data_IF_952153488593
#
_entry.id   IF_952153488593
#
_cell.length_a   1.000
_cell.length_b   1.000
_cell.length_c   1.000
_cell.angle_alpha   90.00
_cell.angle_beta   90.00
_cell.angle_gamma   90.00
#
_symmetry.space_group_name_H-M   'P 1'
#
loop_
_entity.id
_entity.type
_entity.pdbx_description
1 polymer ?
#
# COMPACT_ATOMS: atom_id res chain seq x y z
N UNK A 1 -8.81 11.61 6.84
CA UNK A 1 -7.86 12.14 7.00
C UNK A 1 -7.64 13.35 7.30
N UNK A 2 -8.46 13.58 6.01
CA UNK A 2 -8.81 15.01 6.28
C UNK A 2 -9.26 16.20 7.45
N UNK A 3 -9.99 15.32 8.24
CA UNK A 3 -10.44 16.13 9.25
C UNK A 3 -9.43 15.80 10.47
N UNK A 4 -8.62 14.85 10.68
CA UNK A 4 -7.14 14.97 11.28
C UNK A 4 -6.03 15.99 10.79
N UNK A 5 -6.04 16.32 9.50
CA UNK A 5 -5.08 17.16 9.08
C UNK A 5 -5.92 18.71 9.55
N UNK A 6 -6.91 18.93 9.70
CA UNK A 6 -7.31 20.32 9.73
C UNK A 6 -7.67 20.38 11.51
N UNK A 7 -7.16 19.51 11.97
CA UNK A 7 -6.97 19.86 13.73
C UNK A 7 -5.60 19.70 14.15
N UNK A 8 -4.81 19.41 13.03
CA UNK A 8 -3.41 19.21 13.54
C UNK A 8 -2.68 17.45 14.06
N UNK A 9 -3.87 16.58 13.85
CA UNK A 9 -3.61 15.41 14.64
C UNK A 9 -3.03 14.66 13.75
N UNK A 10 -1.89 14.07 14.34
CA UNK A 10 -1.06 13.17 13.27
C UNK A 10 -1.63 11.48 13.64
N UNK A 11 -1.42 10.89 12.20
CA UNK A 11 -1.50 9.51 12.10
C UNK A 11 -0.78 8.78 12.27
N UNK A 12 -0.94 7.12 12.92
CA UNK A 12 -0.24 6.19 12.93
C UNK A 12 -0.84 5.33 12.41
N UNK A 13 -0.28 5.13 10.56
CA UNK A 13 -1.13 4.07 9.75
C UNK A 13 -1.21 2.52 10.58
N UNK A 14 -1.55 1.67 10.50
CA UNK A 14 -1.66 -0.12 10.73
C UNK A 14 -2.49 -0.74 9.70
N UNK A 15 -2.21 -1.99 9.65
CA UNK A 15 -2.78 -2.89 8.52
C UNK A 15 -2.77 -2.81 7.19
N UNK A 16 -1.74 -1.96 6.75
CA UNK A 16 -1.25 -1.70 5.35
C UNK A 16 -0.74 -2.69 4.40
N UNK A 17 -0.33 -3.86 4.80
CA UNK A 17 -0.65 -5.06 4.16
C UNK A 17 -1.81 -5.87 4.30
N UNK A 18 -3.07 -5.41 4.79
CA UNK A 18 -3.84 -6.23 4.78
C UNK A 18 -3.75 -7.49 5.34
N UNK A 19 -3.94 -7.76 6.34
CA UNK A 19 -3.71 -8.83 7.28
C UNK A 19 -2.51 -10.06 6.49
N UNK A 20 -1.80 -9.58 5.53
CA UNK A 20 -0.77 -9.99 4.96
C UNK A 20 -1.10 -10.33 3.72
N UNK A 21 -2.26 -9.87 2.97
CA UNK A 21 -3.05 -9.81 1.38
C UNK A 21 -1.64 -9.23 0.45
N UNK A 22 -0.93 -8.74 0.60
CA UNK A 22 -0.52 -7.66 0.09
C UNK A 22 0.64 -7.78 -0.15
N UNK A 23 1.31 -8.99 0.89
CA UNK A 23 2.99 -9.95 0.57
C UNK A 23 2.33 -10.76 0.29
N UNK A 24 1.55 -11.40 -0.51
CA UNK A 24 1.23 -12.90 -0.93
C UNK A 24 0.51 -13.75 -0.23
N UNK A 25 0.23 -13.33 1.36
CA UNK A 25 -1.24 -14.33 2.09
C UNK A 25 -2.40 -14.19 1.50
N UNK A 26 -3.17 -15.39 1.67
CA UNK A 26 -4.68 -15.56 1.31
C UNK A 26 -5.54 -14.59 2.41
N UNK A 27 -5.20 -14.10 3.63
CA UNK A 27 -6.14 -13.87 4.78
C UNK A 27 -6.29 -11.88 4.19
N UNK A 28 -7.46 -11.62 4.68
CA UNK A 28 -8.13 -9.97 5.16
C UNK A 28 -8.61 -9.71 5.89
N UNK A 29 -8.60 -8.73 7.07
CA UNK A 29 -9.30 -8.65 7.90
C UNK A 29 -9.24 -9.75 8.78
N UNK A 30 -7.98 -10.10 8.84
CA UNK A 30 -7.92 -11.44 9.62
C UNK A 30 -8.71 -12.86 9.22
N UNK A 31 -9.47 -13.12 8.59
CA UNK A 31 -10.05 -14.17 7.91
C UNK A 31 -9.66 -14.37 6.87
N UNK A 32 -9.91 -15.57 6.02
CA UNK A 32 -9.45 -15.98 4.42
C UNK A 32 -10.41 -14.83 3.79
N UNK A 33 -9.33 -14.34 2.62
CA UNK A 33 -9.87 -13.38 1.72
C UNK A 33 -10.98 -13.94 0.80
N UNK A 34 -11.81 -13.02 0.67
CA UNK A 34 -13.06 -13.62 -0.76
C UNK A 34 -12.37 -13.35 -2.24
N UNK A 35 -13.06 -14.39 -3.35
CA UNK A 35 -12.49 -14.55 -3.84
C UNK A 35 -12.16 -12.83 -4.76
N UNK A 36 -13.13 -12.01 -4.64
CA UNK A 36 -12.94 -10.62 -5.39
C UNK A 36 -11.94 -10.39 -4.77
N UNK A 37 -11.17 -9.97 -3.61
CA UNK A 37 -10.60 -9.00 -2.94
C UNK A 37 -9.46 -10.19 -3.61
N UNK A 38 -9.11 -11.12 -3.51
CA UNK A 38 -8.05 -12.04 -4.49
C UNK A 38 -7.98 -11.59 -5.63
N UNK A 39 -9.45 -11.63 -6.44
CA UNK A 39 -8.44 -11.15 -7.63
C UNK A 39 -8.39 -9.56 -7.93
N UNK A 40 -8.44 -8.90 -6.97
CA UNK A 40 -8.35 -7.53 -6.95
C UNK A 40 -6.95 -7.53 -6.43
N UNK A 41 -6.47 -8.25 -6.01
CA UNK A 41 -4.70 -8.44 -5.33
C UNK A 41 -3.99 -8.46 -6.66
N UNK A 42 -4.67 -9.76 -7.31
CA UNK A 42 -3.78 -10.51 -8.75
C UNK A 42 -3.69 -9.18 -9.75
N UNK A 43 -4.51 -8.04 -9.72
CA UNK A 43 -4.70 -6.89 -10.93
C UNK A 43 -3.56 -6.19 -10.43
N UNK A 44 -3.52 -5.86 -8.80
CA UNK A 44 -2.80 -4.72 -8.15
C UNK A 44 -1.39 -5.66 -8.43
N UNK A 45 -0.85 -6.63 -8.34
CA UNK A 45 0.23 -7.38 -8.48
C UNK A 45 0.64 -7.43 -9.86
N UNK A 46 -0.08 -7.88 -10.74
CA UNK A 46 0.22 -7.40 -12.51
C UNK A 46 0.77 -6.19 -12.70
N UNK A 47 -0.28 -5.30 -12.21
CA UNK A 47 0.53 -3.76 -12.26
C UNK A 47 1.39 -3.36 -11.83
N UNK A 48 2.32 -3.42 -10.61
CA UNK A 48 3.15 -3.49 -9.93
C UNK A 48 4.04 -3.67 -10.31
N UNK A 49 4.05 -5.17 -11.17
CA UNK A 49 5.01 -5.89 -11.91
C UNK A 49 5.14 -5.34 -13.22
N UNK A 50 4.39 -4.81 -13.62
CA UNK A 50 4.32 -3.96 -15.10
C UNK A 50 5.42 -2.69 -14.83
N UNK A 51 5.50 -1.96 -13.65
CA UNK A 51 6.21 -1.01 -13.20
C UNK A 51 7.44 -1.28 -12.61
N UNK A 52 8.04 -2.94 -12.57
CA UNK A 52 9.13 -3.17 -11.86
C UNK A 52 9.20 -2.98 -10.52
N UNK A 53 7.53 -3.22 -9.94
CA UNK A 53 7.73 -2.52 -8.69
C UNK A 53 7.52 -3.31 -7.23
N UNK A 54 7.97 -3.93 -6.38
CA UNK A 54 7.08 -5.28 -5.43
C UNK A 54 5.61 -4.34 -4.79
N UNK A 55 4.57 -5.04 -4.71
CA UNK A 55 3.31 -4.95 -4.79
C UNK A 55 3.51 -3.99 -3.23
N UNK A 56 4.49 -5.14 -2.45
CA UNK A 56 4.19 -4.25 -0.21
C UNK A 56 5.07 -2.74 -0.74
N UNK A 57 6.07 -2.62 -1.84
CA UNK A 57 6.49 -1.13 -1.76
C UNK A 57 5.66 -0.29 -2.23
N UNK A 58 4.67 -0.32 -3.33
CA UNK A 58 3.36 0.38 -3.23
C UNK A 58 2.45 0.80 -2.40
N UNK A 59 2.20 -0.45 -1.65
CA UNK A 59 1.48 -0.24 -0.44
C UNK A 59 1.89 0.36 0.82
N UNK A 60 3.23 0.75 0.94
CA UNK A 60 4.25 1.25 1.88
C UNK A 60 3.58 2.70 1.54
N UNK A 61 4.44 2.74 0.16
CA UNK A 61 4.28 4.28 -0.47
C UNK A 61 2.86 4.79 -0.67
N UNK A 62 1.38 4.47 -1.00
CA UNK A 62 0.29 4.52 -0.59
C UNK A 62 -0.24 4.92 0.62
N UNK A 63 0.28 4.10 1.67
CA UNK A 63 -0.46 4.41 2.90
C UNK A 63 0.74 5.50 3.86
N UNK A 64 1.61 5.74 3.34
CA UNK A 64 2.87 7.03 3.81
C UNK A 64 2.52 8.28 3.20
N UNK A 65 1.74 8.48 1.93
CA UNK A 65 1.95 9.66 1.09
C UNK A 65 0.90 11.19 1.59
N UNK A 66 -0.04 10.69 2.57
CA UNK A 66 -0.71 11.84 3.23
C UNK A 66 0.08 12.73 4.38
N UNK A 67 0.40 13.44 3.90
CA UNK A 67 1.31 14.48 5.01
C UNK A 67 1.24 14.62 6.10
N UNK A 68 -0.50 13.81 7.06
CA UNK A 68 -0.90 13.64 8.30
C UNK A 68 -0.92 12.58 8.79
N UNK A 69 0.34 11.60 8.03
CA UNK A 69 0.72 10.31 8.35
C UNK A 69 2.17 10.16 9.23
N UNK A 70 2.19 9.80 9.84
CA UNK A 70 3.69 10.11 10.25
C UNK A 70 4.12 9.05 10.01
N UNK A 71 3.74 8.00 10.46
CA UNK A 71 4.22 6.82 10.78
C UNK A 71 3.30 5.58 10.44
N UNK A 72 3.78 4.34 9.30
CA UNK A 72 3.19 3.14 9.81
C UNK A 72 3.59 1.87 10.39
N UNK A 73 2.81 1.22 11.26
CA UNK A 73 3.06 0.26 11.73
C UNK A 73 3.13 -0.78 11.16
N UNK A 74 3.87 -2.07 11.43
CA UNK A 74 4.15 -3.22 10.67
C UNK A 74 4.51 -4.59 11.60
N UNK A 75 3.62 -5.25 12.08
CA UNK A 75 3.69 -6.19 12.70
C UNK A 75 4.57 -7.78 12.00
N UNK A 76 5.81 -8.12 12.83
CA UNK A 76 6.68 -8.89 12.27
C UNK A 76 6.82 -10.20 12.91
N UNK A 77 7.27 -10.99 12.46
CA UNK A 77 7.28 -12.66 13.11
C UNK A 77 8.35 -13.24 12.90
N UNK A 78 9.87 -12.55 12.26
CA UNK A 78 10.91 -13.41 11.96
C UNK A 78 11.45 -12.04 11.55
N UNK A 79 13.22 -12.32 11.44
CA UNK A 79 14.15 -11.19 10.96
C UNK A 79 13.45 -11.49 9.72
N UNK A 80 14.03 -11.96 8.96
CA UNK A 80 13.73 -12.18 7.41
C UNK A 80 12.27 -11.01 7.07
N UNK A 81 11.29 -11.00 7.69
CA UNK A 81 10.28 -10.35 7.86
C UNK A 81 10.80 -8.99 7.71
N UNK A 82 11.24 -8.25 9.07
CA UNK A 82 11.81 -7.63 9.04
C UNK A 82 12.62 -6.63 7.70
N UNK A 83 13.85 -7.63 7.37
CA UNK A 83 14.74 -7.65 6.26
C UNK A 83 14.19 -6.86 4.99
N UNK A 84 12.72 -8.26 4.85
CA UNK A 84 12.07 -7.95 3.43
C UNK A 84 11.03 -6.74 3.49
N UNK A 85 10.75 -5.79 4.46
CA UNK A 85 9.84 -4.74 5.07
C UNK A 85 11.41 -3.59 4.74
N UNK A 86 12.59 -3.54 5.45
CA UNK A 86 13.63 -2.28 4.93
C UNK A 86 13.47 -2.45 3.68
N UNK A 87 13.98 -3.40 2.40
CA UNK A 87 13.80 -2.81 1.35
C UNK A 87 13.05 -2.74 0.61
N UNK A 88 11.54 -3.09 0.78
CA UNK A 88 10.19 -2.39 0.35
C UNK A 88 10.06 -1.08 0.87
N UNK A 89 10.71 -0.56 2.30
CA UNK A 89 10.28 0.89 2.49
C UNK A 89 11.06 1.38 1.68
N UNK A 90 12.65 0.87 1.01
CA UNK A 90 13.54 1.39 0.59
C UNK A 90 12.81 1.67 -0.91
N UNK A 91 12.15 0.95 -1.46
CA UNK A 91 11.84 0.58 -2.47
C UNK A 91 10.58 1.81 -2.92
N UNK A 92 9.98 1.64 -2.10
CA UNK A 92 8.66 2.77 -1.94
C UNK A 92 8.52 3.96 -1.93
N UNK A 93 10.45 4.57 -2.27
CA UNK A 93 10.84 6.10 -2.27
C UNK A 93 11.10 5.78 -3.74
N UNK A 94 11.22 5.13 -4.88
CA UNK A 94 11.41 4.80 -6.21
C UNK A 94 9.94 4.36 -6.86
N UNK A 95 8.65 4.33 -5.98
CA UNK A 95 7.15 4.08 -7.01
C UNK A 95 7.01 5.08 -8.02
N UNK A 96 7.14 4.81 -9.21
CA UNK A 96 6.87 6.34 -10.60
C UNK A 96 5.64 6.44 -10.57
N UNK A 97 5.37 7.67 -10.55
CA UNK A 97 4.26 8.24 -10.45
C UNK A 97 3.03 7.45 -11.44
N UNK A 98 3.57 7.01 -12.65
CA UNK A 98 2.34 6.25 -13.81
C UNK A 98 1.66 5.13 -13.15
N UNK A 99 2.41 4.41 -12.30
CA UNK A 99 1.82 3.47 -11.29
C UNK A 99 0.46 4.23 -10.99
N UNK A 100 0.14 4.86 -10.40
CA UNK A 100 -0.96 5.27 -9.78
C UNK A 100 -2.13 5.76 -10.83
N UNK A 101 -1.71 6.21 -12.02
CA UNK A 101 -1.93 6.99 -13.19
C UNK A 101 -3.01 6.06 -13.63
N UNK A 102 -1.85 4.86 -13.91
CA UNK A 102 -2.34 3.59 -14.62
C UNK A 102 -3.67 2.58 -13.67
N UNK A 103 -3.29 2.98 -12.15
CA UNK A 103 -4.27 2.39 -11.54
C UNK A 103 -5.95 2.99 -11.65
N UNK A 104 -5.57 4.01 -11.62
CA UNK A 104 -7.39 5.29 -11.60
C UNK A 104 -7.34 4.60 -13.08
N UNK A 105 -6.75 4.40 -14.02
CA UNK A 105 -6.86 3.95 -15.54
C UNK A 105 -7.99 2.73 -16.01
N UNK A 106 -6.85 1.44 -14.45
CA UNK A 106 -7.47 0.31 -14.49
C UNK A 106 -8.76 0.15 -13.78
N UNK A 107 -9.48 1.39 -13.05
CA UNK A 107 -10.44 1.37 -11.73
C UNK A 107 -9.92 0.52 -10.71
N UNK A 108 -9.01 0.32 -10.57
CA UNK A 108 -8.24 -0.17 -9.08
C UNK A 108 -8.08 0.87 -8.16
N UNK A 109 -8.18 2.25 -8.28
CA UNK A 109 -8.47 3.57 -8.01
C UNK A 109 -9.17 4.54 -7.98
N UNK A 110 -10.41 4.43 -7.46
CA UNK A 110 -11.18 6.18 -7.77
C UNK A 110 -10.27 7.17 -8.26
N UNK A 111 -10.85 8.24 -9.13
CA UNK A 111 -9.53 9.15 -9.84
C UNK A 111 -9.58 9.94 -8.47
N UNK A 112 -10.28 10.34 -7.83
CA UNK A 112 -10.60 11.24 -6.94
C UNK A 112 -9.29 11.10 -5.35
N UNK A 113 -8.93 9.71 -5.66
CA UNK A 113 -8.31 9.14 -4.70
C UNK A 113 -6.50 9.69 -4.58
N UNK A 114 -6.58 10.23 -3.29
CA UNK A 114 -4.75 10.96 -3.68
C UNK A 114 -3.93 9.85 -3.45
N UNK A 115 -2.76 10.03 -4.25
CA UNK A 115 -1.93 8.93 -4.75
C UNK A 115 -0.25 9.93 -4.51
N UNK A 116 0.83 8.82 -4.08
CA UNK A 116 2.17 9.55 -3.88
C UNK A 116 2.60 10.52 -5.27
N UNK A 117 3.07 11.62 -4.90
CA UNK A 117 3.39 12.82 -6.21
C UNK A 117 2.03 13.12 -7.27
N UNK A 118 1.01 12.74 -6.74
CA UNK A 118 0.11 13.18 -7.70
C UNK A 118 -1.09 13.91 -6.44
N UNK A 119 -1.53 14.82 -6.50
CA UNK A 119 -2.50 16.04 -5.90
C UNK A 119 -3.72 15.89 -6.86
#
# INVERSE_FOLDING_TARGET
>A
MLLCQARGVKIHNAGIFASGLLVGGDHYKYEKAPPDVLARREKWAALAKTHGVPLPAAAIAFALAPAVVEKAAVGVKSADEVRANVLWLEAAANVPKRLWEDAKAQRLLAADVPTPGGE
#
